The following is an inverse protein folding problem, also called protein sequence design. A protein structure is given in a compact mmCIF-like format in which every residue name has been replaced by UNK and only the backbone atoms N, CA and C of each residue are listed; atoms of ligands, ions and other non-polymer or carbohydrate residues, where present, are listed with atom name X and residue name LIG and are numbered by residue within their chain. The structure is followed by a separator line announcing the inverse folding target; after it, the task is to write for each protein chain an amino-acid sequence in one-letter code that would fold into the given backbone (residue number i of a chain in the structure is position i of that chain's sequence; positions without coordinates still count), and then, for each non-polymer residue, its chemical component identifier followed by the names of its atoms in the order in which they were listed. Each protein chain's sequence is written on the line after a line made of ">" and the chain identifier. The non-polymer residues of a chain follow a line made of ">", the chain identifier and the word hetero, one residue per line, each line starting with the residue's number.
data_IF_541559765689
#
_entry.id   IF_541559765689
#
_cell.length_a   1.000
_cell.length_b   1.000
_cell.length_c   1.000
_cell.angle_alpha   90.00
_cell.angle_beta   90.00
_cell.angle_gamma   90.00
#
_symmetry.space_group_name_H-M   'P 1'
#
loop_
_entity.id
_entity.type
_entity.pdbx_description
1 polymer ?
#
# COMPACT_ATOMS: atom_id res chain seq x y z
N UNK A 1 -12.25 11.38 9.92
CA UNK A 1 -12.05 11.74 8.89
C UNK A 1 -13.48 11.52 7.70
N UNK A 2 -13.40 12.30 7.37
CA UNK A 2 -14.52 12.31 6.46
C UNK A 2 -14.44 11.93 4.95
N UNK A 3 -15.39 11.44 4.23
CA UNK A 3 -15.15 11.04 3.36
C UNK A 3 -13.97 11.85 1.89
N UNK A 4 -13.16 10.57 1.65
CA UNK A 4 -12.12 11.43 0.91
C UNK A 4 -11.82 10.81 -0.47
N UNK A 5 -11.21 12.09 -1.39
CA UNK A 5 -10.59 11.18 -2.41
C UNK A 5 -8.34 10.99 -2.99
N UNK A 6 -8.72 9.66 -3.30
CA UNK A 6 -7.19 9.76 -3.52
C UNK A 6 -6.73 11.14 -4.57
N UNK A 7 -5.59 11.28 -4.36
CA UNK A 7 -4.95 12.67 -5.36
C UNK A 7 -3.30 12.01 -6.11
N UNK A 8 -3.43 11.11 -4.81
CA UNK A 8 -1.82 10.57 -5.19
C UNK A 8 -1.64 9.44 -4.53
N UNK A 9 -1.12 8.00 -5.63
CA UNK A 9 -0.57 7.18 -5.13
C UNK A 9 1.03 6.58 -6.12
N UNK A 10 1.65 6.49 -5.32
CA UNK A 10 3.36 6.13 -5.58
C UNK A 10 3.79 5.30 -4.68
N UNK A 11 4.46 4.34 -5.41
CA UNK A 11 5.36 3.29 -4.75
C UNK A 11 6.47 3.91 -4.92
N UNK A 12 8.15 3.28 -3.92
CA UNK A 12 9.14 4.31 -4.29
C UNK A 12 10.13 2.56 -4.00
N UNK A 13 10.38 2.17 -5.12
CA UNK A 13 11.40 1.12 -4.73
C UNK A 13 12.48 1.09 -5.21
N UNK A 14 13.73 1.06 -5.02
CA UNK A 14 15.21 1.22 -5.55
C UNK A 14 15.72 2.53 -6.09
N UNK A 15 14.87 3.33 -5.36
CA UNK A 15 15.09 5.08 -6.04
C UNK A 15 14.46 5.19 -7.20
N UNK A 16 13.21 4.04 -7.69
CA UNK A 16 12.26 4.65 -8.52
C UNK A 16 10.64 4.67 -8.46
N UNK A 17 10.03 5.30 -9.01
CA UNK A 17 8.87 5.84 -9.11
C UNK A 17 8.12 4.77 -9.49
N UNK A 18 6.75 4.20 -8.74
CA UNK A 18 6.33 3.48 -9.55
C UNK A 18 4.51 3.61 -9.15
N UNK A 19 3.98 3.93 -10.50
CA UNK A 19 2.55 5.03 -10.62
C UNK A 19 1.29 3.23 -10.78
N UNK A 20 1.05 2.00 -10.19
CA UNK A 20 0.89 1.02 -10.25
C UNK A 20 0.14 0.39 -8.75
N UNK A 21 -1.07 -0.67 -8.56
CA UNK A 21 -1.81 -1.25 -7.71
C UNK A 21 -0.34 -1.96 -7.07
N UNK A 22 -0.43 -2.10 -5.70
CA UNK A 22 0.06 -2.58 -4.45
C UNK A 22 0.68 -4.06 -5.05
N UNK A 23 -0.45 -4.76 -5.52
CA UNK A 23 -0.37 -6.48 -5.31
C UNK A 23 0.73 -6.59 -6.94
N UNK A 24 0.44 -5.66 -8.15
CA UNK A 24 0.83 -5.51 -8.98
C UNK A 24 2.94 -5.46 -8.92
N UNK A 25 2.61 -4.09 -8.37
CA UNK A 25 4.32 -3.81 -7.69
C UNK A 25 4.99 -5.01 -7.24
N UNK A 26 4.42 -6.02 -6.08
CA UNK A 26 4.90 -7.02 -5.27
C UNK A 26 4.79 -8.13 -6.21
N UNK A 27 4.29 -8.79 -7.29
CA UNK A 27 4.64 -9.57 -8.23
C UNK A 27 5.58 -9.45 -9.54
N UNK A 28 5.61 -8.11 -9.53
CA UNK A 28 6.58 -7.77 -10.97
C UNK A 28 8.18 -7.49 -10.34
N UNK A 29 8.19 -7.08 -9.26
CA UNK A 29 9.38 -6.83 -8.39
C UNK A 29 9.81 -7.80 -7.52
N UNK A 30 9.26 -8.70 -6.63
CA UNK A 30 9.31 -9.30 -5.64
C UNK A 30 9.23 -10.78 -6.17
N UNK A 31 10.57 -11.77 -6.53
CA UNK A 31 9.58 -12.34 -7.31
C UNK A 31 9.57 -13.52 -5.85
N UNK A 32 9.69 -13.42 -4.80
CA UNK A 32 9.24 -14.35 -3.73
C UNK A 32 7.98 -14.40 -3.77
N UNK A 33 7.09 -13.15 -3.90
CA UNK A 33 5.75 -13.40 -4.23
C UNK A 33 4.96 -14.25 -4.95
N UNK A 34 5.64 -14.74 -6.15
CA UNK A 34 4.99 -15.59 -6.66
C UNK A 34 4.51 -16.74 -6.10
N UNK A 35 5.45 -17.15 -4.92
CA UNK A 35 5.02 -18.10 -3.86
C UNK A 35 3.96 -18.03 -3.05
N UNK A 36 3.72 -16.59 -2.98
CA UNK A 36 2.33 -16.26 -2.39
C UNK A 36 0.85 -16.02 -2.97
N UNK A 37 -0.30 -17.13 -2.52
CA UNK A 37 -1.15 -16.88 -2.70
C UNK A 37 -2.13 -15.90 -1.79
N UNK A 38 -2.10 -14.61 -3.21
CA UNK A 38 -3.13 -13.38 -2.96
C UNK A 38 -4.57 -14.01 -3.22
N UNK A 39 -5.58 -14.02 -2.10
CA UNK A 39 -6.89 -14.61 -2.41
C UNK A 39 -7.83 -12.88 -2.13
N UNK A 40 -6.86 -12.12 -2.04
CA UNK A 40 -8.03 -10.50 -2.50
C UNK A 40 -6.94 -9.30 -2.54
N UNK A 41 -7.23 -8.38 -2.76
CA UNK A 41 -6.73 -7.03 -3.05
C UNK A 41 -7.52 -6.19 -3.41
N UNK A 42 -7.73 -4.79 -2.66
CA UNK A 42 -7.61 -3.46 -3.25
C UNK A 42 -7.05 -2.71 -4.38
N UNK A 43 -7.85 -2.14 -4.81
CA UNK A 43 -7.08 -0.67 -5.31
C UNK A 43 -7.13 0.84 -4.67
N UNK A 44 -6.20 1.16 -5.01
CA UNK A 44 -6.07 2.54 -4.42
C UNK A 44 -5.74 3.69 -5.89
N UNK A 45 -6.67 3.47 -6.94
CA UNK A 45 -6.55 4.59 -7.80
C UNK A 45 -6.81 6.13 -7.55
N UNK A 46 -6.15 7.02 -8.29
CA UNK A 46 -6.86 8.46 -8.11
C UNK A 46 -8.04 8.47 -8.76
N UNK A 47 -8.56 9.58 -7.80
CA UNK A 47 -9.89 9.64 -8.19
C UNK A 47 -10.78 8.63 -7.52
N UNK A 48 -10.13 8.08 -6.51
CA UNK A 48 -11.26 6.73 -5.86
C UNK A 48 -11.56 7.72 -4.74
N UNK A 49 -13.07 7.53 -4.74
CA UNK A 49 -13.44 8.26 -3.02
C UNK A 49 -13.10 6.69 -2.01
N UNK A 50 -12.64 7.44 -0.73
CA UNK A 50 -12.69 6.49 0.44
C UNK A 50 -13.78 6.75 0.93
N UNK A 51 -14.75 6.30 1.79
CA UNK A 51 -15.85 6.58 3.00
C UNK A 51 -14.79 6.63 3.93
N UNK A 52 -15.82 7.69 5.06
CA UNK A 52 -15.36 7.66 6.00
C UNK A 52 -15.25 6.46 7.15
N UNK A 53 -14.66 6.39 8.18
CA UNK A 53 -14.21 5.59 8.97
C UNK A 53 -14.29 4.10 8.86
N UNK A 54 -13.77 3.29 7.91
CA UNK A 54 -13.93 2.46 7.37
C UNK A 54 -12.52 1.96 6.88
N UNK A 55 -11.57 0.99 7.52
CA UNK A 55 -10.51 0.28 6.98
C UNK A 55 -10.70 -0.43 6.03
N UNK A 56 -9.72 -0.31 4.98
CA UNK A 56 -9.36 -0.98 3.57
C UNK A 56 -8.67 -1.79 3.85
N UNK A 57 -8.61 -3.36 3.18
CA UNK A 57 -7.85 -3.81 3.17
C UNK A 57 -7.20 -4.11 1.94
N UNK A 58 -6.09 -3.58 1.85
CA UNK A 58 -5.37 -3.53 0.46
C UNK A 58 -4.78 -4.87 -0.29
N UNK A 59 -4.27 -5.93 0.74
CA UNK A 59 -3.74 -7.12 0.62
C UNK A 59 -4.59 -8.13 1.42
N UNK A 60 -4.57 -9.17 1.00
CA UNK A 60 -4.83 -11.02 1.71
C UNK A 60 -4.44 -11.80 1.11
N UNK A 61 -3.71 -12.79 1.65
CA UNK A 61 -3.27 -14.11 1.20
C UNK A 61 -3.54 -15.20 2.25
N UNK A 62 -3.32 -16.14 1.29
CA UNK A 62 -4.51 -17.04 1.79
C UNK A 62 -3.34 -18.56 1.58
N UNK A 63 -4.07 -19.81 1.45
CA UNK A 63 -2.64 -20.74 0.62
C UNK A 63 -1.99 -22.00 1.78
N UNK A 64 -2.34 -21.66 3.04
CA UNK A 64 -2.00 -22.29 4.03
C UNK A 64 -0.46 -21.60 4.70
N UNK A 65 0.24 -22.26 5.76
CA UNK A 65 1.46 -22.11 6.49
C UNK A 65 2.66 -21.56 5.60
N UNK A 66 2.76 -22.55 4.40
CA UNK A 66 3.86 -22.02 3.75
C UNK A 66 3.96 -20.34 3.20
N UNK A 67 2.24 -20.35 2.18
CA UNK A 67 2.24 -19.07 1.44
C UNK A 67 2.46 -17.97 2.72
N UNK A 68 1.91 -18.02 4.04
CA UNK A 68 1.63 -17.00 4.76
C UNK A 68 2.96 -16.63 5.60
N UNK A 69 4.19 -17.31 5.72
CA UNK A 69 5.43 -17.60 6.34
C UNK A 69 6.27 -16.85 5.17
N UNK A 70 5.99 -17.22 4.26
CA UNK A 70 6.51 -16.21 2.84
C UNK A 70 6.24 -14.73 2.52
N UNK A 71 4.50 -14.70 2.98
CA UNK A 71 4.54 -13.41 2.88
C UNK A 71 4.99 -12.58 3.92
N UNK A 72 4.83 -13.24 5.10
CA UNK A 72 5.57 -12.58 6.33
C UNK A 72 6.72 -11.93 6.43
N UNK A 73 7.68 -13.03 5.75
CA UNK A 73 9.08 -12.46 5.60
C UNK A 73 9.67 -11.05 4.42
N UNK A 74 9.10 -11.57 3.25
CA UNK A 74 8.44 -10.54 2.24
C UNK A 74 8.27 -9.28 3.03
N UNK A 75 7.28 -8.81 4.31
CA UNK A 75 6.47 -7.61 4.43
C UNK A 75 7.46 -7.33 5.58
N UNK A 76 8.17 -8.18 5.83
CA UNK A 76 9.23 -7.69 6.81
C UNK A 76 10.43 -7.20 6.41
N UNK A 77 11.14 -7.58 5.30
CA UNK A 77 12.04 -6.88 4.56
C UNK A 77 12.06 -5.76 3.91
N UNK A 78 10.37 -5.47 3.75
CA UNK A 78 10.25 -4.35 2.96
C UNK A 78 9.77 -2.93 3.63
N UNK A 79 9.75 -3.66 5.06
CA UNK A 79 9.63 -2.61 6.55
C UNK A 79 10.53 -2.22 7.09
N UNK A 80 12.11 -2.62 6.64
CA UNK A 80 13.07 -2.80 7.70
C UNK A 80 13.43 -1.15 7.63
N UNK A 81 14.07 -0.35 8.07
CA UNK A 81 14.36 0.57 8.61
C UNK A 81 15.04 1.54 7.61
N UNK A 82 16.37 0.50 6.42
CA UNK A 82 17.22 0.92 5.83
C UNK A 82 16.72 0.21 4.15
N UNK A 83 15.13 -0.27 4.57
CA UNK A 83 14.72 -0.68 3.39
C UNK A 83 14.38 -0.05 1.96
N UNK A 84 15.16 0.05 0.98
CA UNK A 84 14.92 0.82 -0.26
C UNK A 84 12.98 0.89 -0.68
N UNK A 85 12.34 0.09 -0.30
CA UNK A 85 10.95 0.31 -0.23
C UNK A 85 10.10 1.68 0.38
N UNK A 86 9.22 2.58 -0.34
CA UNK A 86 8.42 3.36 0.46
C UNK A 86 7.22 2.97 -0.34
N UNK A 87 6.15 4.20 0.15
CA UNK A 87 4.67 4.60 -0.60
C UNK A 87 4.73 5.60 -0.24
N UNK A 88 3.96 6.50 -1.23
CA UNK A 88 2.86 7.91 -0.23
C UNK A 88 1.54 7.95 -1.09
N UNK A 89 0.74 7.87 -0.39
CA UNK A 89 -0.70 7.79 -0.75
C UNK A 89 -1.18 9.55 0.11
N UNK A 90 -1.57 10.48 -1.07
CA UNK A 90 -1.63 11.63 -0.70
C UNK A 90 -3.32 11.99 -1.15
N UNK A 91 -4.39 11.80 -0.06
CA UNK A 91 -5.90 12.12 -0.28
C UNK A 91 -6.05 13.82 0.37
N UNK A 92 -7.37 13.99 -0.48
CA UNK A 92 -8.14 15.34 -0.06
C UNK A 92 -9.32 15.39 0.54
N UNK A 93 -10.25 15.29 1.94
CA UNK A 93 -11.15 15.44 2.39
C UNK A 93 -12.14 16.12 1.53
N UNK A 94 -13.49 16.06 1.80
CA UNK A 94 -15.08 16.82 1.37
C UNK A 94 -14.64 18.21 1.89
N UNK A 95 -13.92 18.44 2.97
CA UNK A 95 -13.37 20.00 3.52
C UNK A 95 -12.32 20.79 2.96
N UNK A 96 -11.87 20.01 1.81
CA UNK A 96 -10.55 20.40 1.21
C UNK A 96 -8.94 20.49 1.54
N UNK A 97 -9.03 20.03 2.89
CA UNK A 97 -7.94 19.16 3.69
C UNK A 97 -7.51 18.30 2.93
N UNK A 98 -5.60 18.14 3.20
CA UNK A 98 -5.00 17.14 2.18
C UNK A 98 -4.15 16.64 3.54
N UNK A 99 -3.85 14.94 3.03
CA UNK A 99 -3.13 14.38 3.97
C UNK A 99 -2.29 13.73 3.52
N UNK A 100 -1.15 12.85 3.79
CA UNK A 100 0.19 12.06 3.56
C UNK A 100 -0.66 10.94 4.22
N UNK A 101 -0.13 9.64 3.56
CA UNK A 101 0.52 8.23 4.18
C UNK A 101 1.25 8.04 3.57
N UNK A 102 2.06 7.26 4.42
CA UNK A 102 3.61 6.86 3.80
C UNK A 102 3.89 5.49 4.72
N UNK A 103 4.70 4.94 4.36
CA UNK A 103 5.71 3.84 5.00
C UNK A 103 5.94 4.22 6.16
N UNK A 104 7.22 5.78 6.50
CA UNK A 104 6.84 6.03 7.53
C UNK A 104 6.82 6.74 8.78
N UNK A 105 5.03 6.78 8.63
CA UNK A 105 4.44 7.43 9.37
C UNK A 105 3.39 6.35 9.90
N UNK A 106 2.84 6.10 10.77
CA UNK A 106 1.77 5.01 11.71
C UNK A 106 0.36 5.33 11.36
N UNK A 107 0.26 7.26 11.32
CA UNK A 107 -0.64 8.08 10.99
C UNK A 107 -0.69 9.17 9.71
N UNK A 108 -1.94 9.42 9.35
CA UNK A 108 -2.12 10.41 8.21
C UNK A 108 -1.11 11.58 8.86
N UNK A 109 -0.56 12.27 8.08
CA UNK A 109 -0.23 13.39 8.31
C UNK A 109 -0.50 14.69 7.31
N UNK A 110 -1.21 15.59 8.22
CA UNK A 110 -1.69 17.05 7.12
C UNK A 110 -0.35 17.70 6.58
N UNK A 111 -0.88 18.13 4.88
CA UNK A 111 -0.01 18.77 4.16
C UNK A 111 -0.85 20.19 3.97
#
# INVERSE_FOLDING_TARGET
>A
VGPAIIEKRVIIYQGKEYNMEFQDFLRQYIPEMDSVNITSSSTVQIGLSIPAGRSREILKVGGGQKSYTTFLKIMQELQEENSVFDYEIQYRSIYEERWEIGSRSDVPIEL
#
